data_IF_023082064057
#
_entry.id   IF_023082064057
#
_cell.length_a   1.000
_cell.length_b   1.000
_cell.length_c   1.000
_cell.angle_alpha   90.00
_cell.angle_beta   90.00
_cell.angle_gamma   90.00
#
_symmetry.space_group_name_H-M   'P 1'
#
loop_
_entity.id
_entity.type
_entity.pdbx_description
1 polymer ?
#
# COMPACT_ATOMS: atom_id res chain seq x y z
N UNK A 1 20.23 9.13 -6.37
CA UNK A 1 20.05 8.92 -5.23
C UNK A 1 19.56 9.77 -4.51
N UNK A 2 19.73 10.94 -4.42
CA UNK A 2 18.84 11.63 -3.45
C UNK A 2 17.49 11.98 -4.00
N UNK A 3 16.91 12.04 -5.14
CA UNK A 3 15.33 11.81 -6.08
C UNK A 3 14.77 10.13 -5.43
N UNK A 4 15.59 8.85 -5.42
CA UNK A 4 14.68 8.33 -4.47
C UNK A 4 14.43 8.26 -3.53
N UNK A 5 15.03 8.77 -2.40
CA UNK A 5 14.85 9.08 -0.97
C UNK A 5 13.93 9.88 -0.58
N UNK A 6 14.07 11.10 -1.93
CA UNK A 6 12.90 12.44 -1.21
C UNK A 6 11.43 11.63 -1.70
N UNK A 7 11.63 10.87 -3.11
CA UNK A 7 10.19 10.01 -3.45
C UNK A 7 9.65 9.02 -2.44
N UNK A 8 10.65 8.22 -1.81
CA UNK A 8 10.60 7.26 -1.16
C UNK A 8 9.61 8.18 0.50
N UNK A 9 10.36 8.96 0.84
CA UNK A 9 9.83 10.39 2.19
C UNK A 9 8.42 10.79 1.57
N UNK A 10 8.06 10.95 0.64
CA UNK A 10 6.61 11.86 0.40
C UNK A 10 5.57 10.96 0.22
N UNK A 11 6.20 9.28 -0.46
CA UNK A 11 5.06 8.50 -0.35
C UNK A 11 4.70 7.56 0.99
N UNK A 12 5.84 7.71 1.84
CA UNK A 12 5.48 6.88 2.68
C UNK A 12 4.93 8.11 3.89
N UNK A 13 5.29 9.09 3.82
CA UNK A 13 4.61 9.74 5.21
C UNK A 13 3.23 10.47 5.09
N UNK A 14 1.80 10.39 5.08
CA UNK A 14 1.01 10.90 4.67
C UNK A 14 1.27 12.96 4.49
N UNK A 15 1.50 13.05 6.07
CA UNK A 15 1.38 14.68 5.97
C UNK A 15 2.90 15.44 4.80
N UNK A 16 3.69 14.60 4.53
CA UNK A 16 4.14 15.17 3.47
C UNK A 16 3.72 15.29 1.96
N UNK A 17 2.85 14.31 1.59
CA UNK A 17 1.70 13.93 0.82
C UNK A 17 0.93 14.94 1.08
N UNK A 18 0.04 15.53 1.62
CA UNK A 18 -0.96 16.70 1.66
C UNK A 18 -0.15 17.91 1.43
N UNK A 19 1.18 17.78 1.70
CA UNK A 19 2.07 19.23 1.94
C UNK A 19 2.23 19.49 0.50
N UNK A 20 2.65 18.64 -0.30
CA UNK A 20 3.17 18.29 -1.75
C UNK A 20 1.99 17.95 -2.48
N UNK A 21 0.58 17.74 -2.20
CA UNK A 21 -0.70 18.58 -2.72
C UNK A 21 -0.24 20.08 -3.00
N UNK A 22 -0.55 20.22 -1.60
CA UNK A 22 -1.03 21.81 -1.72
C UNK A 22 -0.19 22.47 -2.43
N UNK A 23 1.07 22.01 -2.47
CA UNK A 23 2.15 22.69 -2.75
C UNK A 23 2.18 22.97 -4.52
N UNK A 24 1.72 21.73 -4.75
CA UNK A 24 1.44 21.25 -6.28
C UNK A 24 0.30 22.45 -6.99
N UNK A 25 -1.14 22.38 -6.19
CA UNK A 25 -2.02 23.74 -6.60
C UNK A 25 -1.01 24.74 -6.46
N UNK A 26 -1.02 25.13 -5.55
CA UNK A 26 -0.27 26.83 -5.56
C UNK A 26 1.23 26.77 -6.75
N UNK A 27 1.68 25.99 -6.40
CA UNK A 27 2.22 26.05 -8.12
C UNK A 27 2.01 26.70 -9.27
N UNK A 28 1.06 25.69 -9.50
CA UNK A 28 0.35 25.30 -10.68
C UNK A 28 -0.43 26.77 -11.39
N UNK A 29 -1.02 26.93 -10.15
CA UNK A 29 -2.18 28.64 -9.58
C UNK A 29 -0.97 29.77 -10.23
N UNK A 30 0.11 29.46 -9.62
CA UNK A 30 1.09 30.73 -9.53
C UNK A 30 1.82 31.21 -11.02
N UNK A 31 2.09 29.54 -11.44
CA UNK A 31 2.77 29.65 -13.11
C UNK A 31 1.54 30.33 -13.79
N UNK A 32 0.62 29.40 -13.67
CA UNK A 32 -0.73 29.76 -14.84
C UNK A 32 -1.44 31.07 -14.65
N UNK A 33 -1.07 31.77 -13.51
CA UNK A 33 -1.06 33.56 -13.49
C UNK A 33 -0.16 34.11 -14.21
N UNK A 34 1.06 33.89 -13.62
CA UNK A 34 2.30 34.46 -14.60
C UNK A 34 2.55 34.24 -15.75
N UNK A 35 2.13 33.02 -16.37
CA UNK A 35 2.03 33.24 -17.80
C UNK A 35 0.61 34.26 -18.30
N UNK A 36 -0.52 33.54 -18.01
CA UNK A 36 -1.95 34.02 -18.51
C UNK A 36 -2.44 35.18 -18.22
N UNK A 37 -1.79 35.64 -17.04
CA UNK A 37 -2.10 36.93 -16.11
C UNK A 37 -3.16 37.13 -16.15
N UNK A 38 -4.66 36.77 -15.62
CA UNK A 38 -6.42 36.24 -15.63
C UNK A 38 -6.45 36.46 -14.07
N UNK A 39 -4.92 36.91 -12.91
CA UNK A 39 -5.09 37.18 -11.91
C UNK A 39 -5.17 35.99 -11.05
N UNK A 40 -5.26 35.92 -9.37
CA UNK A 40 -4.84 35.27 -8.46
C UNK A 40 -5.84 34.42 -7.96
N UNK A 41 -7.28 34.91 -7.94
CA UNK A 41 -8.00 34.67 -7.89
C UNK A 41 -8.93 33.15 -8.70
N UNK A 42 -8.94 34.14 -10.19
CA UNK A 42 -9.24 33.11 -11.20
C UNK A 42 -8.01 31.69 -11.79
N UNK A 43 -6.55 32.10 -11.77
CA UNK A 43 -5.77 31.31 -11.55
C UNK A 43 -6.28 30.21 -10.43
N UNK A 44 -5.91 30.32 -9.16
CA UNK A 44 -6.48 29.12 -7.78
C UNK A 44 -7.52 28.57 -9.03
N UNK A 45 -8.35 29.07 -9.06
CA UNK A 45 -9.75 28.44 -9.35
C UNK A 45 -9.62 27.84 -10.51
N UNK A 46 -8.59 27.96 -11.60
CA UNK A 46 -8.81 27.00 -12.28
C UNK A 46 -7.69 25.65 -12.36
N UNK A 47 -6.55 25.73 -11.34
CA UNK A 47 -5.98 24.87 -10.74
C UNK A 47 -6.81 23.96 -10.03
N UNK A 48 -7.85 24.33 -8.96
CA UNK A 48 -8.58 23.93 -8.37
C UNK A 48 -9.43 23.02 -9.46
N UNK A 49 -9.91 23.25 -10.24
CA UNK A 49 -11.09 22.72 -11.45
C UNK A 49 -10.63 21.86 -11.85
N UNK A 50 -8.96 22.10 -12.56
CA UNK A 50 -8.47 21.30 -13.21
C UNK A 50 -8.03 19.94 -12.20
N UNK A 51 -7.81 20.35 -11.31
CA UNK A 51 -6.76 19.82 -10.45
C UNK A 51 -7.76 18.31 -9.74
N UNK A 52 -8.97 18.50 -9.57
CA UNK A 52 -10.34 18.10 -9.17
C UNK A 52 -11.22 17.34 -10.58
N UNK A 53 -10.05 17.46 -11.71
CA UNK A 53 -10.73 16.87 -12.34
C UNK A 53 -12.48 17.37 -13.22
N UNK A 54 -12.68 18.04 -12.42
CA UNK A 54 -14.12 18.86 -12.87
C UNK A 54 -14.00 19.37 -14.12
N UNK A 55 -13.15 20.20 -14.82
CA UNK A 55 -12.98 21.09 -15.88
C UNK A 55 -14.14 21.88 -16.15
N UNK A 56 -14.79 22.52 -15.60
CA UNK A 56 -15.64 23.62 -16.66
C UNK A 56 -15.37 24.33 -17.75
N UNK A 57 -14.52 24.59 -18.01
CA UNK A 57 -13.40 25.29 -18.95
C UNK A 57 -14.10 26.57 -19.16
N UNK A 58 -14.16 27.46 -18.15
CA UNK A 58 -13.95 29.03 -17.98
C UNK A 58 -13.18 29.62 -18.25
N UNK A 59 -12.10 29.00 -17.62
CA UNK A 59 -10.59 29.52 -17.57
C UNK A 59 -9.45 28.15 -18.08
N UNK A 60 -8.77 28.24 -18.91
CA UNK A 60 -8.00 27.47 -19.89
C UNK A 60 -6.60 28.17 -20.14
N UNK A 61 -5.87 27.68 -20.34
CA UNK A 61 -4.40 27.98 -20.94
C UNK A 61 -4.36 28.26 -22.47
N UNK A 62 -4.24 29.14 -22.74
CA UNK A 62 -4.42 29.81 -24.34
C UNK A 62 -3.37 29.39 -24.76
N UNK A 63 -1.88 29.92 -24.29
CA UNK A 63 -0.30 30.50 -24.34
C UNK A 63 0.17 28.97 -24.37
N UNK A 64 1.45 28.42 -25.64
CA UNK A 64 1.81 27.31 -25.65
C UNK A 64 2.70 26.76 -24.52
N UNK A 65 2.98 28.10 -24.04
CA UNK A 65 3.72 27.53 -22.12
C UNK A 65 2.58 27.36 -21.30
N UNK A 66 1.64 27.77 -20.99
CA UNK A 66 0.74 27.32 -20.25
C UNK A 66 -0.04 26.54 -20.27
N UNK A 67 -0.04 25.73 -21.95
CA UNK A 67 -0.25 24.17 -21.80
C UNK A 67 0.29 23.32 -21.67
N UNK A 68 1.72 23.32 -21.33
CA UNK A 68 2.83 22.62 -21.15
C UNK A 68 2.95 22.90 -19.39
N UNK A 69 2.71 24.00 -19.11
CA UNK A 69 2.64 23.71 -17.32
C UNK A 69 1.19 22.52 -17.54
N UNK A 70 0.20 23.08 -17.75
CA UNK A 70 -1.11 22.54 -17.26
C UNK A 70 -0.96 20.84 -17.51
N UNK A 71 0.04 20.25 -18.33
CA UNK A 71 -0.05 19.08 -18.72
C UNK A 71 0.64 18.50 -17.82
N UNK A 72 1.93 18.93 -17.25
CA UNK A 72 2.60 18.83 -15.78
C UNK A 72 2.05 18.52 -14.81
N UNK A 73 0.68 19.68 -14.87
CA UNK A 73 0.20 19.74 -13.48
C UNK A 73 -0.55 18.68 -13.49
N UNK A 74 -1.67 18.45 -14.44
CA UNK A 74 -2.08 17.21 -15.05
C UNK A 74 -1.86 15.54 -14.41
N UNK A 75 -0.21 15.34 -14.87
CA UNK A 75 0.20 14.30 -14.62
C UNK A 75 0.69 13.81 -13.07
N UNK A 76 1.00 15.35 -12.73
CA UNK A 76 1.83 15.48 -11.30
C UNK A 76 0.14 15.25 -10.22
N UNK A 77 -0.86 15.62 -11.02
CA UNK A 77 -1.95 15.26 -9.64
C UNK A 77 -2.56 13.61 -10.11
N UNK A 78 -2.89 12.93 -11.41
CA UNK A 78 -2.66 11.93 -10.95
C UNK A 78 -1.74 11.20 -10.61
N UNK A 79 -0.72 11.25 -10.45
CA UNK A 79 -0.07 10.67 -9.52
C UNK A 79 0.22 10.85 -8.14
N UNK A 80 0.01 11.78 -7.64
CA UNK A 80 -0.52 12.26 -5.95
C UNK A 80 -1.53 11.74 -5.74
N UNK A 81 -2.56 11.95 -6.09
CA UNK A 81 -4.31 11.76 -5.87
C UNK A 81 -3.99 10.25 -5.93
N UNK A 82 -3.60 9.12 -6.74
CA UNK A 82 -3.37 7.55 -6.32
C UNK A 82 -2.86 6.92 -5.26
N UNK A 83 -1.64 8.04 -5.46
CA UNK A 83 -1.01 7.82 -3.84
C UNK A 83 -1.85 8.33 -2.54
N UNK A 84 -2.25 9.33 -2.68
CA UNK A 84 -3.27 9.70 -1.72
C UNK A 84 -4.51 8.40 -1.01
N UNK A 85 -5.13 7.99 -2.00
CA UNK A 85 -5.84 7.14 -2.04
C UNK A 85 -5.42 5.86 -1.48
N UNK A 86 -3.94 5.25 -1.66
CA UNK A 86 -3.41 3.98 -1.66
C UNK A 86 -3.02 4.34 0.26
N UNK A 87 -2.77 5.72 0.34
CA UNK A 87 -2.36 6.43 1.81
C UNK A 87 -4.25 6.17 2.93
N UNK A 88 -5.30 6.21 2.08
CA UNK A 88 -6.39 6.37 2.57
C UNK A 88 -6.98 5.36 2.97
N UNK A 89 -6.76 4.26 1.44
CA UNK A 89 -7.54 3.19 1.54
C UNK A 89 -6.50 2.38 3.47
N UNK A 90 -5.19 2.19 3.21
CA UNK A 90 -4.16 2.28 4.53
C UNK A 90 -5.39 2.41 6.15
N UNK A 91 -5.79 3.47 5.86
CA UNK A 91 -5.71 4.44 7.19
C UNK A 91 -7.61 3.74 7.89
N UNK A 92 -8.03 3.47 6.45
CA UNK A 92 -9.31 3.02 6.53
C UNK A 92 -9.84 1.44 6.73
N UNK A 93 -9.11 0.79 6.07
CA UNK A 93 -8.59 -0.54 6.24
C UNK A 93 -8.00 -1.22 6.86
N UNK A 94 -8.72 -1.46 8.41
CA UNK A 94 -8.20 -2.26 9.53
C UNK A 94 -8.19 -3.67 9.00
N UNK A 95 -6.91 -4.12 8.87
CA UNK A 95 -6.63 -5.38 7.77
C UNK A 95 -7.09 -6.74 9.08
N UNK A 96 -7.99 -7.11 8.64
CA UNK A 96 -8.18 -8.31 9.94
C UNK A 96 -7.44 -9.42 9.92
N UNK A 97 -6.79 -9.86 8.71
CA UNK A 97 -6.11 -10.62 8.69
C UNK A 97 -4.50 -10.53 8.65
N UNK A 98 -4.17 -9.35 9.11
CA UNK A 98 -2.99 -8.77 9.05
C UNK A 98 -2.17 -9.71 10.69
N UNK A 99 -1.96 -10.90 10.49
CA UNK A 99 -1.23 -11.31 11.91
C UNK A 99 -0.42 -10.57 12.46
N UNK A 100 -0.19 -9.93 13.65
CA UNK A 100 0.55 -8.89 14.40
C UNK A 100 1.97 -9.75 14.49
N UNK A 101 2.79 -9.04 14.80
CA UNK A 101 4.22 -10.13 14.97
C UNK A 101 3.64 -10.88 16.32
N UNK A 102 3.07 -10.52 17.35
CA UNK A 102 3.06 -10.90 18.69
C UNK A 102 2.09 -12.16 18.39
N UNK A 103 0.76 -12.21 17.59
CA UNK A 103 -0.05 -13.05 16.96
C UNK A 103 0.79 -14.07 16.71
N UNK A 104 1.70 -14.01 15.63
CA UNK A 104 2.66 -14.86 14.92
C UNK A 104 3.71 -15.73 15.75
N UNK A 105 3.81 -15.14 16.94
CA UNK A 105 5.29 -15.44 17.72
C UNK A 105 3.77 -16.42 18.85
N UNK A 106 3.05 -16.19 18.87
CA UNK A 106 1.89 -16.58 19.88
C UNK A 106 1.66 -18.34 19.06
N UNK A 107 0.85 -17.64 17.73
CA UNK A 107 0.76 -19.36 16.78
C UNK A 107 1.55 -20.12 16.76
N UNK A 108 2.81 -19.58 16.59
CA UNK A 108 4.45 -20.15 16.44
C UNK A 108 4.49 -21.05 17.70
N UNK A 109 4.28 -20.22 19.04
CA UNK A 109 4.33 -21.05 20.23
C UNK A 109 3.59 -22.26 20.68
N UNK A 110 2.47 -21.63 20.17
CA UNK A 110 1.28 -22.90 19.88
C UNK A 110 1.46 -23.87 19.47
N UNK A 111 2.23 -23.73 17.90
CA UNK A 111 2.88 -24.95 17.14
C UNK A 111 3.86 -25.67 17.76
N UNK A 112 4.94 -25.16 18.46
CA UNK A 112 6.25 -25.64 19.26
C UNK A 112 5.69 -26.51 20.08
N UNK A 113 4.53 -26.22 20.79
CA UNK A 113 4.14 -26.76 22.27
C UNK A 113 3.23 -27.87 22.12
N UNK A 114 2.74 -27.76 20.93
CA UNK A 114 1.39 -29.22 20.49
C UNK A 114 2.53 -30.21 20.02
N UNK A 115 3.60 -29.68 19.34
CA UNK A 115 4.67 -30.26 18.41
C UNK A 115 5.57 -31.25 19.74
N UNK A 116 5.82 -30.75 20.60
CA UNK A 116 6.71 -31.11 21.65
C UNK A 116 5.33 -31.89 22.84
N UNK A 117 4.42 -31.61 22.85
CA UNK A 117 3.33 -32.50 23.72
C UNK A 117 2.74 -34.24 22.57
N UNK A 118 2.71 -33.46 21.04
CA UNK A 118 2.84 -35.12 20.42
C UNK A 118 3.98 -35.53 20.30
N UNK A 119 5.17 -35.93 20.51
CA UNK A 119 6.18 -36.23 20.20
C UNK A 119 6.62 -37.04 21.95
N UNK A 120 6.04 -36.36 22.80
CA UNK A 120 5.66 -36.99 24.39
C UNK A 120 4.69 -38.10 24.23
N UNK A 121 3.61 -37.85 23.69
CA UNK A 121 2.47 -38.72 23.45
C UNK A 121 2.98 -39.99 22.49
N UNK A 122 3.44 -39.49 21.70
CA UNK A 122 4.27 -40.61 20.62
C UNK A 122 4.97 -41.87 21.45
N UNK A 123 6.20 -41.05 21.77
CA UNK A 123 7.40 -41.78 22.58
C UNK A 123 6.64 -42.69 24.10
N UNK A 124 5.65 -42.23 24.67
CA UNK A 124 4.63 -42.92 25.84
C UNK A 124 3.89 -43.65 25.30
N UNK A 125 3.19 -43.41 24.20
CA UNK A 125 2.51 -44.69 23.53
C UNK A 125 3.21 -45.71 22.56
N UNK A 126 4.17 -45.53 21.92
CA UNK A 126 5.05 -46.62 20.71
C UNK A 126 6.31 -46.84 21.23
N UNK A 127 6.85 -46.11 22.21
CA UNK A 127 8.20 -46.06 22.64
C UNK A 127 8.91 -45.18 21.68
N UNK A 128 10.40 -45.17 22.30
CA UNK A 128 11.32 -44.07 21.23
C UNK A 128 11.52 -44.22 20.22
N UNK A 129 11.79 -46.11 20.06
CA UNK A 129 12.26 -46.08 18.73
C UNK A 129 11.24 -45.61 17.34
N UNK A 130 9.94 -45.62 17.35
CA UNK A 130 9.10 -44.99 16.84
C UNK A 130 9.06 -43.34 17.04
N UNK A 131 8.96 -42.57 17.86
CA UNK A 131 9.45 -40.94 17.64
C UNK A 131 10.92 -41.42 16.22
N UNK A 132 12.00 -41.46 17.15
CA UNK A 132 13.17 -41.40 16.41
C UNK A 132 13.06 -41.69 14.60
N UNK A 133 12.28 -42.96 14.03
CA UNK A 133 11.96 -43.18 13.16
C UNK A 133 10.54 -42.15 12.55
N UNK A 134 9.99 -41.77 13.21
CA UNK A 134 8.98 -40.56 12.46
C UNK A 134 9.84 -39.11 12.35
N UNK A 135 10.61 -38.86 13.26
CA UNK A 135 11.69 -37.63 13.11
C UNK A 135 12.57 -37.77 11.95
N UNK A 136 13.00 -38.75 10.98
CA UNK A 136 13.95 -39.15 10.57
C UNK A 136 13.12 -38.82 9.00
N UNK A 137 11.74 -39.64 8.97
CA UNK A 137 10.66 -39.39 7.86
C UNK A 137 9.98 -37.93 7.76
N UNK A 138 10.27 -37.09 8.94
CA UNK A 138 9.46 -35.89 8.66
C UNK A 138 10.12 -34.46 7.85
N UNK A 139 11.50 -34.64 7.59
CA UNK A 139 11.99 -33.80 6.94
C UNK A 139 11.46 -33.72 5.47
N UNK A 140 11.56 -35.11 4.82
CA UNK A 140 10.60 -35.59 3.70
C UNK A 140 9.64 -35.30 3.27
N UNK A 141 8.00 -35.32 4.45
CA UNK A 141 7.26 -35.18 4.48
C UNK A 141 6.75 -33.40 4.69
N UNK A 142 7.47 -33.01 5.15
CA UNK A 142 7.43 -31.43 5.05
C UNK A 142 7.50 -30.88 3.93
N UNK A 143 8.30 -31.34 2.75
CA UNK A 143 8.14 -30.99 1.64
C UNK A 143 7.19 -31.10 0.36
N UNK A 144 5.97 -32.09 0.63
CA UNK A 144 5.25 -32.85 -0.19
C UNK A 144 4.15 -31.52 -0.16
N UNK A 145 3.38 -31.79 -0.98
CA UNK A 145 2.12 -30.60 -1.59
C UNK A 145 1.43 -31.00 -0.10
N UNK A 146 1.36 -30.09 0.61
CA UNK A 146 -0.30 -30.05 1.55
C UNK A 146 -1.25 -29.96 0.54
N UNK A 147 -2.27 -31.49 0.81
CA UNK A 147 -3.58 -31.86 0.34
C UNK A 147 -4.30 -31.53 0.89
N UNK A 148 -4.74 -30.30 0.16
CA UNK A 148 -6.53 -29.85 1.00
C UNK A 148 -7.24 -30.75 0.82
N UNK A 149 -7.68 -31.66 1.44
CA UNK A 149 -9.05 -32.18 1.34
C UNK A 149 -9.85 -31.04 0.75
N UNK A 150 -10.20 -31.86 -0.73
CA UNK A 150 -11.49 -30.90 -1.30
C UNK A 150 -12.47 -30.29 -0.21
N UNK A 151 -12.65 -29.55 0.24
CA UNK A 151 -14.46 -28.40 0.85
C UNK A 151 -15.00 -29.49 -0.12
N UNK A 152 -15.59 -30.65 0.55
CA UNK A 152 -16.91 -31.38 -0.24
C UNK A 152 -18.27 -30.26 0.29
N UNK A 153 -18.06 -29.41 -1.15
CA UNK A 153 -19.12 -28.25 -1.29
C UNK A 153 -20.57 -29.12 -1.14
N UNK A 154 -21.09 -28.73 0.54
CA UNK A 154 -22.29 -29.45 0.91
C UNK A 154 -23.50 -28.90 -0.28
N UNK A 155 -24.31 -29.72 -0.62
CA UNK A 155 -25.48 -29.57 -1.49
C UNK A 155 -26.33 -28.66 -1.38
#
# INVERSE_FOLDING_TARGET
>A
MAVKRVLHRVVNEPRLLLAVLVADFLVASGLYWAIEGTGPVASMWWAIVTGTTTGYGDYSPVTTAGRGVAVLFMLSMLLLVLCAGAHFTRAVLHDPDAFTDAEQREMLGLLRENNALLRLQVEHDHGPQALERALELAPEQAHAPVHHPRQQEHP
#
